data_IF_142031213091
#
_entry.id   IF_142031213091
#
_cell.length_a   1.000
_cell.length_b   1.000
_cell.length_c   1.000
_cell.angle_alpha   90.00
_cell.angle_beta   90.00
_cell.angle_gamma   90.00
#
_symmetry.space_group_name_H-M   'P 1'
#
loop_
_entity.id
_entity.type
_entity.pdbx_description
1 polymer ?
#
# COMPACT_ATOMS: atom_id res chain seq x y z
N UNK A 1 26.08 -9.50 12.96
CA UNK A 1 25.49 -7.93 12.48
C UNK A 1 25.04 -8.10 11.26
N UNK A 2 24.06 -8.46 11.20
CA UNK A 2 23.27 -8.40 9.76
C UNK A 2 21.91 -8.98 9.69
N UNK A 3 21.05 -7.91 10.69
CA UNK A 3 19.59 -8.31 10.89
C UNK A 3 18.24 -8.39 9.91
N UNK A 4 19.00 -8.42 8.51
CA UNK A 4 17.81 -8.34 7.69
C UNK A 4 17.96 -9.94 7.25
N UNK A 5 18.13 -10.75 7.64
CA UNK A 5 18.16 -12.35 7.56
C UNK A 5 18.07 -13.36 8.69
N UNK A 6 16.77 -12.95 9.53
CA UNK A 6 16.46 -14.23 10.30
C UNK A 6 14.84 -14.54 9.45
N UNK A 7 15.30 -15.45 8.82
CA UNK A 7 14.20 -16.35 8.00
C UNK A 7 13.86 -16.51 6.74
N UNK A 8 13.26 -17.24 6.06
CA UNK A 8 12.55 -17.45 5.26
C UNK A 8 11.00 -17.34 5.85
N UNK A 9 10.76 -16.79 6.84
CA UNK A 9 9.68 -16.09 7.65
C UNK A 9 9.93 -14.85 7.38
N UNK A 10 10.63 -13.99 7.45
CA UNK A 10 10.83 -12.62 7.05
C UNK A 10 10.27 -12.51 5.78
N UNK A 11 10.60 -12.87 4.87
CA UNK A 11 9.59 -13.00 3.11
C UNK A 11 8.42 -13.45 3.14
N UNK A 12 7.96 -13.99 4.14
CA UNK A 12 6.21 -14.18 4.23
C UNK A 12 5.35 -13.55 4.87
N UNK A 13 5.79 -12.35 5.77
CA UNK A 13 4.98 -11.64 6.30
C UNK A 13 3.94 -10.57 5.51
N UNK A 14 3.56 -11.28 4.48
CA UNK A 14 2.36 -10.80 3.78
C UNK A 14 1.22 -11.37 4.31
N UNK A 15 1.55 -12.53 4.75
CA UNK A 15 0.12 -13.53 4.97
C UNK A 15 -0.81 -11.89 6.23
N UNK A 16 -0.39 -11.52 6.67
CA UNK A 16 -1.11 -10.76 7.74
C UNK A 16 -1.77 -9.85 6.91
N UNK A 17 -2.00 -9.66 5.32
CA UNK A 17 -2.90 -9.14 4.25
C UNK A 17 -3.80 -9.88 3.87
N UNK A 18 -3.92 -10.76 3.86
CA UNK A 18 -5.02 -11.84 3.17
C UNK A 18 -5.39 -12.74 3.98
N UNK A 19 -6.78 -13.23 3.76
CA UNK A 19 -7.11 -14.49 4.35
C UNK A 19 -6.46 -15.24 3.37
N UNK A 20 -6.01 -16.48 4.38
CA UNK A 20 -5.52 -17.67 3.30
C UNK A 20 -5.82 -18.24 2.12
N UNK A 21 -4.94 -18.40 1.32
CA UNK A 21 -4.74 -20.48 0.61
C UNK A 21 -3.69 -20.16 0.15
N UNK A 22 -2.94 -21.34 0.25
CA UNK A 22 -1.91 -22.34 -0.26
C UNK A 22 -0.57 -21.16 -0.39
N UNK A 23 0.80 -22.43 -0.64
CA UNK A 23 1.12 -23.27 0.41
C UNK A 23 2.67 -23.08 0.35
N UNK A 24 3.02 -24.12 1.72
CA UNK A 24 4.09 -24.52 1.53
C UNK A 24 4.91 -24.36 2.79
N UNK A 25 4.51 -23.46 3.83
CA UNK A 25 5.37 -22.83 4.87
C UNK A 25 4.34 -22.33 5.99
N UNK A 26 4.47 -22.36 7.06
CA UNK A 26 3.45 -22.33 8.43
C UNK A 26 2.98 -20.83 8.87
N UNK A 27 2.48 -19.75 7.84
CA UNK A 27 2.20 -18.60 8.37
C UNK A 27 1.24 -18.78 9.01
N UNK A 28 0.34 -19.55 9.32
CA UNK A 28 -0.68 -20.00 9.99
C UNK A 28 -1.04 -19.38 11.30
N UNK A 29 -0.20 -19.61 11.75
CA UNK A 29 -0.03 -19.29 13.63
C UNK A 29 0.54 -18.00 14.10
N UNK A 30 0.57 -16.96 13.32
CA UNK A 30 1.07 -15.29 13.61
C UNK A 30 -0.12 -15.06 13.86
N UNK A 31 -0.85 -14.05 14.59
CA UNK A 31 -1.71 -12.98 14.75
C UNK A 31 -1.98 -12.31 13.73
N UNK A 32 -2.87 -11.93 13.37
CA UNK A 32 -3.54 -10.69 12.44
C UNK A 32 -2.82 -9.66 13.39
N UNK A 33 -2.02 -8.82 12.33
CA UNK A 33 -2.03 -7.07 13.14
C UNK A 33 -3.26 -6.66 13.29
N UNK A 34 -3.34 -5.94 14.46
CA UNK A 34 -4.37 -4.89 15.16
C UNK A 34 -4.22 -3.78 14.18
N UNK A 35 -5.30 -2.73 14.18
CA UNK A 35 -5.59 -1.96 13.32
C UNK A 35 -4.17 -1.05 13.29
N UNK A 36 -4.17 -0.79 14.99
CA UNK A 36 -3.04 0.41 15.32
C UNK A 36 -1.44 0.13 14.44
N UNK A 37 -1.29 -1.12 14.64
CA UNK A 37 0.19 -2.03 14.04
C UNK A 37 -0.12 -1.56 12.53
N UNK A 38 -1.07 -1.70 12.09
CA UNK A 38 -1.52 -1.61 10.03
C UNK A 38 -0.92 -0.03 9.80
N UNK A 39 -1.58 0.50 10.66
CA UNK A 39 -1.53 2.20 10.64
C UNK A 39 -0.02 2.64 10.54
N UNK A 40 0.56 2.09 12.17
CA UNK A 40 2.09 2.16 11.77
C UNK A 40 2.89 1.77 10.97
N UNK A 41 2.60 0.74 10.03
CA UNK A 41 3.70 0.09 9.54
C UNK A 41 3.13 0.68 7.89
N UNK A 42 2.16 0.98 7.75
CA UNK A 42 1.68 2.02 6.05
C UNK A 42 2.31 3.32 6.68
N UNK A 43 2.70 4.18 7.95
CA UNK A 43 2.99 5.22 8.18
C UNK A 43 4.54 5.17 8.00
N UNK A 44 5.32 3.70 8.84
CA UNK A 44 6.13 4.10 8.51
C UNK A 44 6.70 3.45 7.22
N UNK A 45 6.20 2.68 6.19
CA UNK A 45 6.27 2.82 4.49
C UNK A 45 6.27 4.10 3.99
N UNK A 46 5.18 5.14 4.17
CA UNK A 46 5.07 6.32 3.74
C UNK A 46 6.65 7.08 3.81
N UNK A 47 6.61 6.99 5.20
CA UNK A 47 8.21 7.80 5.84
C UNK A 47 9.24 7.36 4.57
N UNK A 48 9.38 6.19 4.58
CA UNK A 48 10.46 5.81 3.67
C UNK A 48 10.39 6.15 2.15
N UNK A 49 8.80 6.09 1.67
CA UNK A 49 8.87 6.67 0.22
C UNK A 49 9.13 8.33 0.59
N UNK A 50 8.95 9.11 1.49
CA UNK A 50 8.94 10.38 1.68
C UNK A 50 10.75 10.99 1.73
N UNK A 51 11.10 9.57 2.13
CA UNK A 51 12.72 10.03 1.96
C UNK A 51 13.33 9.35 0.53
N UNK A 52 12.80 8.39 -0.07
CA UNK A 52 13.31 7.85 -1.77
C UNK A 52 12.85 9.13 -2.29
N UNK A 53 12.00 10.43 -2.26
CA UNK A 53 11.27 10.52 -2.84
C UNK A 53 12.39 12.68 -2.82
N UNK A 54 12.56 12.94 -1.37
CA UNK A 54 12.97 13.90 -0.96
C UNK A 54 14.56 14.22 -1.83
N UNK A 55 14.50 14.89 -2.61
CA UNK A 55 16.34 15.15 -3.11
C UNK A 55 17.32 15.72 -2.22
N UNK A 56 18.32 15.70 -2.26
CA UNK A 56 19.44 16.07 -1.56
C UNK A 56 20.56 16.39 -2.28
N UNK A 57 21.82 17.08 -1.58
CA UNK A 57 22.60 17.51 -2.88
C UNK A 57 23.50 16.61 -3.45
N UNK A 58 23.51 15.50 -2.95
CA UNK A 58 24.46 14.32 -4.02
C UNK A 58 23.25 13.37 -4.09
N UNK A 59 21.66 13.17 -4.27
CA UNK A 59 20.62 12.34 -4.44
C UNK A 59 19.58 12.81 -5.06
N UNK A 60 19.06 12.54 -6.06
CA UNK A 60 18.05 12.79 -6.69
C UNK A 60 16.81 12.57 -6.35
N UNK A 61 15.48 12.77 -6.92
CA UNK A 61 14.60 12.61 -6.81
C UNK A 61 14.52 10.06 -6.48
N UNK A 62 14.20 9.40 -5.82
CA UNK A 62 14.12 8.19 -6.26
C UNK A 62 13.01 7.45 -6.40
N UNK A 63 12.00 7.20 -7.65
CA UNK A 63 10.96 6.88 -7.34
C UNK A 63 11.30 5.13 -7.28
N UNK A 64 10.21 4.65 -6.72
CA UNK A 64 9.91 3.26 -6.18
C UNK A 64 9.44 2.81 -7.60
N UNK A 65 8.89 2.67 -8.09
CA UNK A 65 7.61 2.44 -9.10
C UNK A 65 7.24 0.85 -8.58
N UNK A 66 6.92 0.07 -7.84
CA UNK A 66 6.30 -0.66 -7.85
C UNK A 66 6.44 -1.07 -5.55
N UNK A 67 5.30 0.07 -5.56
CA UNK A 67 4.96 -0.05 -4.11
C UNK A 67 3.72 -0.57 -3.35
N UNK A 68 3.95 -1.39 -3.40
CA UNK A 68 2.82 -2.70 -2.64
C UNK A 68 3.13 -2.94 -1.13
N UNK A 69 1.96 -3.51 -0.60
CA UNK A 69 2.24 -3.91 1.04
C UNK A 69 3.36 -5.36 0.58
N UNK A 70 3.16 -6.48 -0.45
CA UNK A 70 4.40 -7.27 -0.31
C UNK A 70 5.37 -7.03 -0.93
N UNK A 71 5.88 -5.45 -0.78
CA UNK A 71 7.21 -4.69 -0.88
C UNK A 71 7.28 -3.25 0.71
N UNK A 72 6.80 -4.36 1.58
CA UNK A 72 7.06 -3.59 2.71
C UNK A 72 7.57 -5.05 3.94
N UNK A 73 8.53 -4.91 4.06
CA UNK A 73 9.20 -6.01 5.12
C UNK A 73 8.91 -5.44 6.79
N UNK A 74 8.96 -6.31 7.26
CA UNK A 74 8.71 -5.89 9.03
C UNK A 74 9.84 -7.11 9.88
N UNK A 75 10.20 -6.10 10.74
CA UNK A 75 10.93 -6.47 11.98
C UNK A 75 10.86 -7.06 13.00
N UNK A 76 11.13 -7.97 13.89
CA UNK A 76 10.99 -8.24 15.12
C UNK A 76 10.10 -7.46 15.80
N UNK A 77 10.18 -6.07 15.77
CA UNK A 77 9.35 -4.92 16.57
C UNK A 77 8.18 -4.20 15.88
N UNK A 78 8.08 -5.04 14.77
CA UNK A 78 6.80 -4.41 13.76
C UNK A 78 7.26 -3.09 12.99
N UNK A 79 8.44 -2.81 13.02
CA UNK A 79 9.19 -1.67 12.23
C UNK A 79 9.39 -1.55 10.44
N UNK A 80 8.14 -1.39 9.95
CA UNK A 80 8.51 -1.49 8.79
C UNK A 80 9.34 -0.93 7.79
N UNK A 81 10.05 -1.60 6.53
CA UNK A 81 11.45 -0.88 5.40
C UNK A 81 10.36 -1.15 4.29
N UNK A 82 10.38 -0.33 3.08
CA UNK A 82 10.20 -0.53 1.80
C UNK A 82 11.39 -0.54 1.38
N UNK A 83 10.86 -2.12 0.67
CA UNK A 83 11.98 -2.86 0.16
C UNK A 83 11.67 -3.13 -1.79
N UNK A 84 12.41 -3.86 -2.15
CA UNK A 84 12.16 -4.35 -3.61
C UNK A 84 12.64 -3.01 -4.29
N UNK A 85 14.01 -3.16 -4.36
CA UNK A 85 13.96 -1.55 -5.53
C UNK A 85 14.84 -2.34 -6.85
N UNK A 86 14.22 -3.27 -7.27
CA UNK A 86 14.89 -3.64 -8.76
C UNK A 86 14.05 -2.70 -9.89
N UNK A 87 12.99 -1.82 -9.68
CA UNK A 87 12.24 -1.42 -10.36
C UNK A 87 12.64 -0.04 -9.85
N UNK A 88 13.06 0.54 -9.24
CA UNK A 88 13.37 2.16 -9.15
C UNK A 88 14.59 3.07 -9.82
N UNK A 89 14.07 4.06 -9.54
CA UNK A 89 14.78 5.06 -10.75
C UNK A 89 15.09 6.50 -10.26
N UNK A 90 16.76 6.47 -10.18
CA UNK A 90 17.23 7.62 -9.35
C UNK A 90 16.69 8.33 -10.51
N UNK A 91 16.28 10.27 -10.46
CA UNK A 91 16.03 11.19 -11.37
C UNK A 91 16.67 12.39 -10.70
N UNK A 92 17.98 12.98 -11.35
CA UNK A 92 17.87 14.39 -10.57
C UNK A 92 17.66 15.51 -11.64
N UNK A 93 16.65 15.35 -12.58
CA UNK A 93 15.83 16.14 -13.76
C UNK A 93 14.55 16.61 -12.57
N UNK A 94 14.08 15.47 -12.17
CA UNK A 94 12.77 15.87 -11.09
C UNK A 94 13.01 16.90 -9.84
N UNK A 95 14.11 16.59 -9.52
CA UNK A 95 14.92 17.73 -8.22
C UNK A 95 14.94 19.23 -9.36
N UNK A 96 15.38 19.37 -10.88
CA UNK A 96 15.20 20.70 -11.59
C UNK A 96 14.34 20.96 -11.65
N UNK A 97 12.88 20.67 -11.53
CA UNK A 97 11.57 20.99 -11.96
C UNK A 97 11.25 20.18 -13.29
N UNK A 98 11.48 19.45 -13.24
CA UNK A 98 10.87 18.31 -14.62
C UNK A 98 9.80 17.53 -13.54
N UNK A 99 8.32 17.42 -14.08
CA UNK A 99 7.28 16.84 -13.45
C UNK A 99 7.08 15.19 -13.58
N UNK A 100 7.65 14.49 -14.40
CA UNK A 100 7.73 13.37 -14.60
C UNK A 100 8.85 12.65 -15.38
N UNK A 101 8.99 11.35 -15.77
CA UNK A 101 9.93 10.78 -16.47
C UNK A 101 8.76 9.79 -17.17
N UNK A 102 9.87 9.68 -18.21
CA UNK A 102 8.68 8.78 -19.66
C UNK A 102 9.44 7.55 -19.21
N UNK A 103 8.49 6.28 -19.52
CA UNK A 103 8.75 5.08 -20.08
C UNK A 103 8.04 4.31 -21.19
N UNK A 104 8.95 3.80 -21.71
CA UNK A 104 8.40 2.79 -23.36
C UNK A 104 7.44 2.00 -22.95
N UNK A 105 7.54 1.31 -21.67
CA UNK A 105 7.21 0.13 -21.19
C UNK A 105 6.68 0.23 -19.78
N UNK A 106 5.58 -0.23 -19.81
CA UNK A 106 4.23 -0.14 -18.41
C UNK A 106 4.82 -1.27 -17.33
N UNK A 107 5.29 -0.84 -16.35
CA UNK A 107 5.97 -1.07 -15.21
C UNK A 107 5.26 -1.05 -14.02
N UNK A 108 5.27 -2.23 -12.64
CA UNK A 108 4.46 -2.36 -11.93
C UNK A 108 3.60 -3.33 -11.49
N UNK A 109 2.90 -3.63 -10.40
CA UNK A 109 2.35 -4.78 -10.14
C UNK A 109 0.31 -4.40 -10.32
N UNK A 110 -0.07 -5.04 -11.07
CA UNK A 110 -1.61 -4.76 -11.47
C UNK A 110 -2.87 -4.44 -10.34
N UNK A 111 -3.47 -3.75 -9.89
CA UNK A 111 -4.48 -3.36 -9.61
C UNK A 111 -3.29 -2.14 -8.41
N UNK A 112 -1.93 -1.94 -8.59
CA UNK A 112 -1.38 -0.71 -7.73
C UNK A 112 -0.86 0.23 -8.91
N UNK A 113 -1.13 0.33 -10.41
CA UNK A 113 -0.74 1.40 -11.59
C UNK A 113 -1.60 2.15 -11.33
N UNK A 114 -0.74 3.35 -11.03
CA UNK A 114 -1.53 4.81 -11.35
C UNK A 114 -2.28 4.63 -12.72
N UNK A 115 -3.80 4.93 -12.96
CA UNK A 115 -4.24 4.92 -14.32
C UNK A 115 -3.86 5.89 -15.36
N UNK A 116 -3.21 6.88 -14.85
CA UNK A 116 -2.66 8.78 -15.23
C UNK A 116 -1.48 7.87 -16.04
N UNK A 117 -0.47 7.42 -14.86
CA UNK A 117 0.78 6.63 -15.56
C UNK A 117 0.38 5.15 -16.70
N UNK A 118 -0.15 4.75 -16.70
CA UNK A 118 -0.90 3.63 -17.88
C UNK A 118 -1.25 3.84 -18.68
N UNK A 119 -2.59 5.20 -18.63
CA UNK A 119 -2.40 5.86 -20.06
C UNK A 119 -1.41 6.89 -21.03
N UNK A 120 -0.85 7.53 -20.29
CA UNK A 120 0.45 8.67 -20.62
C UNK A 120 2.10 7.59 -20.99
N UNK A 121 2.23 6.62 -19.91
CA UNK A 121 3.92 6.04 -19.62
C UNK A 121 4.54 7.12 -19.02
N UNK A 122 3.93 8.15 -18.44
CA UNK A 122 4.88 9.18 -17.65
C UNK A 122 4.32 8.44 -15.92
N UNK A 123 5.68 8.60 -15.01
CA UNK A 123 5.79 8.28 -14.39
C UNK A 123 6.60 9.22 -13.36
N UNK A 124 6.14 9.55 -11.57
CA UNK A 124 6.55 10.71 -10.63
C UNK A 124 6.65 10.09 -9.60
N UNK A 125 6.77 11.15 -8.31
CA UNK A 125 6.46 10.90 -7.02
C UNK A 125 4.50 10.67 -6.87
N UNK A 126 4.14 11.26 -7.76
CA UNK A 126 2.74 10.92 -7.46
C UNK A 126 2.40 9.30 -7.94
N UNK A 127 3.27 9.15 -8.92
CA UNK A 127 2.42 7.73 -8.99
C UNK A 127 3.22 6.66 -8.26
N UNK A 128 4.33 6.58 -7.48
CA UNK A 128 4.47 5.77 -6.17
C UNK A 128 3.25 6.29 -5.12
N UNK A 129 2.59 7.56 -4.96
CA UNK A 129 1.92 7.83 -3.90
C UNK A 129 0.74 7.35 -4.19
N UNK A 130 0.07 7.07 -5.44
CA UNK A 130 -1.05 6.45 -6.12
C UNK A 130 -0.85 4.81 -5.08
N UNK A 131 0.00 4.49 -5.87
CA UNK A 131 0.19 2.82 -5.42
C UNK A 131 0.07 3.04 -3.85
N UNK A 132 1.05 3.82 -2.80
CA UNK A 132 0.90 4.06 -1.83
C UNK A 132 -0.88 3.85 -0.90
N UNK A 133 -1.64 4.78 -1.76
CA UNK A 133 -2.56 4.96 -1.56
C UNK A 133 -3.70 3.59 -1.89
N UNK A 134 -3.15 2.75 -2.71
CA UNK A 134 -4.03 1.14 -2.66
C UNK A 134 -3.25 0.35 -1.56
N UNK A 135 -1.99 0.56 -0.94
CA UNK A 135 -1.47 0.14 -0.18
C UNK A 135 -2.04 0.05 0.80
N UNK A 136 -2.01 1.44 1.12
CA UNK A 136 -3.39 1.70 2.68
C UNK A 136 -4.65 1.51 2.51
N UNK A 137 -5.14 1.63 0.96
CA UNK A 137 -6.58 0.63 1.30
C UNK A 137 -6.86 -0.56 1.44
N UNK A 138 -5.59 -1.30 0.62
CA UNK A 138 -5.87 -2.83 0.75
C UNK A 138 -5.43 -2.88 2.74
N UNK A 139 -4.86 -2.29 3.15
CA UNK A 139 -4.21 -2.65 4.54
C UNK A 139 -5.39 -2.55 5.44
N UNK A 140 -6.66 -1.91 4.96
CA UNK A 140 -7.69 -1.10 5.75
C UNK A 140 -8.75 -2.07 5.52
N UNK A 141 -9.14 -2.78 4.29
CA UNK A 141 -10.38 -3.43 3.62
C UNK A 141 -9.80 -5.07 4.03
N UNK A 142 -8.29 -5.44 3.92
CA UNK A 142 -7.85 -6.95 4.23
C UNK A 142 -8.51 -7.71 2.96
N UNK A 143 -8.52 -6.66 1.96
CA UNK A 143 -8.36 -7.51 0.41
C UNK A 143 -7.29 -7.39 -0.61
N UNK A 144 -7.61 -8.14 -1.90
CA UNK A 144 -6.48 -7.98 -2.52
C UNK A 144 -6.92 -6.42 -3.52
N UNK A 145 -5.64 -6.05 -3.73
CA UNK A 145 -6.30 -4.47 -4.57
C UNK A 145 -6.88 -4.44 -5.77
N UNK A 146 -6.98 -5.29 -6.46
CA UNK A 146 -8.28 -5.43 -7.55
C UNK A 146 -9.64 -5.27 -6.60
N UNK A 147 -10.17 -5.76 -6.17
CA UNK A 147 -11.38 -6.36 -5.16
C UNK A 147 -11.57 -5.29 -4.04
N UNK A 148 -10.79 -4.51 -3.99
CA UNK A 148 -10.56 -3.53 -2.78
C UNK A 148 -10.83 -1.98 -4.06
N UNK A 149 -10.12 -1.87 -4.86
CA UNK A 149 -10.32 -0.91 -5.72
C UNK A 149 -12.12 -1.25 -6.56
N UNK A 150 -12.21 -2.01 -7.08
CA UNK A 150 -13.42 -2.17 -7.46
C UNK A 150 -14.69 -2.12 -6.59
N UNK A 151 -14.64 -2.33 -5.06
CA UNK A 151 -15.56 -1.97 -4.15
C UNK A 151 -15.52 -0.41 -3.94
N UNK A 152 -14.33 0.03 -3.83
CA UNK A 152 -14.35 1.34 -3.78
C UNK A 152 -14.96 2.24 -4.76
N UNK A 153 -14.65 2.09 -6.24
CA UNK A 153 -15.49 2.45 -7.44
C UNK A 153 -16.44 2.28 -6.98
N UNK A 154 -17.60 1.16 -6.74
CA UNK A 154 -18.79 1.02 -6.73
C UNK A 154 -19.44 1.16 -5.62
N UNK A 155 -18.62 1.89 -4.20
CA UNK A 155 -18.79 2.72 -3.30
C UNK A 155 -19.46 4.34 -3.82
N UNK A 156 -17.93 4.79 -4.72
CA UNK A 156 -17.83 6.01 -5.30
C UNK A 156 -19.36 6.16 -6.44
N UNK A 157 -19.39 4.97 -6.79
CA UNK A 157 -20.87 5.53 -7.92
C UNK A 157 -22.14 5.21 -7.26
N UNK A 158 -22.46 4.97 -6.04
CA UNK A 158 -23.43 4.03 -5.48
C UNK A 158 -22.87 4.66 -3.58
N UNK A 159 -23.06 5.20 -3.37
CA UNK A 159 -22.38 5.75 -1.68
C UNK A 159 -23.63 4.99 -0.43
N UNK A 160 -24.96 4.57 -1.12
CA UNK A 160 -25.67 3.89 -0.25
C UNK A 160 -24.87 2.79 -0.23
N UNK A 161 -24.18 2.07 -0.90
CA UNK A 161 -23.41 1.06 -0.22
C UNK A 161 -22.78 0.55 1.01
N UNK A 162 -22.18 1.83 1.00
CA UNK A 162 -21.26 1.92 2.19
C UNK A 162 -22.52 1.43 3.59
N UNK A 163 -23.74 2.00 3.45
CA UNK A 163 -25.38 2.24 4.41
C UNK A 163 -25.31 0.90 4.62
N UNK A 164 -25.96 0.40 3.55
CA UNK A 164 -26.28 -0.83 3.61
C UNK A 164 -25.01 -2.27 3.95
N UNK A 165 -24.26 -1.97 3.78
CA UNK A 165 -22.89 -2.75 4.55
C UNK A 165 -23.03 -2.25 5.99
N UNK A 166 -22.72 -1.45 6.22
CA UNK A 166 -22.62 -0.55 7.94
C UNK A 166 -23.70 -1.82 8.49
N UNK A 167 -24.89 -1.90 8.12
CA UNK A 167 -26.04 -2.57 8.48
C UNK A 167 -26.02 -4.05 8.92
N UNK A 168 -24.66 -4.31 7.83
CA UNK A 168 -24.74 -6.44 8.10
C UNK A 168 -23.63 -6.37 7.92
N UNK A 169 -22.21 -6.13 7.07
CA UNK A 169 -21.20 -6.31 6.83
C UNK A 169 -19.84 -4.88 7.28
N UNK A 170 -19.09 -5.21 8.05
CA UNK A 170 -18.09 -4.15 8.09
C UNK A 170 -17.00 -4.12 6.28
N UNK A 171 -16.92 -3.06 6.02
CA UNK A 171 -16.09 -2.89 4.99
C UNK A 171 -14.31 -2.92 5.21
N UNK A 172 -14.12 -2.54 6.68
CA UNK A 172 -12.28 -3.15 7.35
C UNK A 172 -12.59 -4.49 7.16
N UNK A 173 -11.36 -4.95 7.57
CA UNK A 173 -10.75 -6.08 7.90
C UNK A 173 -11.09 -6.63 9.30
N UNK A 174 -12.44 -7.64 9.24
CA UNK A 174 -12.51 -7.73 10.68
C UNK A 174 -11.98 -8.64 11.48
N UNK A 175 -10.55 -9.16 11.01
CA UNK A 175 -9.40 -9.54 11.87
C UNK A 175 -8.69 -8.62 12.06
N UNK A 176 -8.65 -7.42 12.30
CA UNK A 176 -8.03 -5.77 12.86
C UNK A 176 -8.04 -5.21 14.02
N UNK A 177 -9.65 -5.31 14.18
CA UNK A 177 -10.55 -5.26 15.57
C UNK A 177 -10.40 -3.75 15.64
N UNK A 178 -10.73 -3.02 14.36
CA UNK A 178 -11.23 -1.47 14.00
C UNK A 178 -12.51 -1.41 15.57
N UNK A 179 -12.16 -0.06 15.84
CA UNK A 179 -12.79 0.36 16.87
C UNK A 179 -14.36 0.93 15.80
N UNK A 180 -15.57 0.52 16.80
CA UNK A 180 -16.77 0.59 15.60
C UNK A 180 -16.94 2.09 15.21
N UNK A 181 -16.34 3.02 16.22
CA UNK A 181 -16.03 4.65 16.40
C UNK A 181 -15.23 5.23 14.78
N UNK A 182 -14.19 4.70 14.80
CA UNK A 182 -13.27 4.37 13.68
C UNK A 182 -13.57 3.96 12.29
N UNK A 183 -14.53 2.45 12.32
CA UNK A 183 -15.31 1.95 11.52
C UNK A 183 -16.03 2.85 10.43
N UNK A 184 -16.63 3.62 11.68
CA UNK A 184 -17.74 4.41 11.02
C UNK A 184 -17.20 5.69 10.23
N UNK A 185 -16.34 6.69 11.04
CA UNK A 185 -15.72 7.68 10.28
C UNK A 185 -14.80 7.49 9.31
N UNK A 186 -14.15 5.99 9.37
CA UNK A 186 -13.63 6.27 7.95
C UNK A 186 -14.55 5.57 6.67
N UNK A 187 -15.52 5.03 7.12
CA UNK A 187 -17.05 5.15 5.83
C UNK A 187 -17.61 6.38 5.83
N UNK A 188 -17.06 6.95 6.38
CA UNK A 188 -18.15 8.76 6.20
C UNK A 188 -16.93 9.45 5.56
N UNK A 189 -15.80 9.24 5.65
CA UNK A 189 -14.64 9.32 4.81
C UNK A 189 -14.91 9.39 3.52
N UNK A 190 -14.62 7.86 3.26
CA UNK A 190 -15.50 7.69 1.55
C UNK A 190 -17.01 8.64 0.81
N UNK A 191 -17.66 8.73 1.53
CA UNK A 191 -18.95 9.14 1.24
C UNK A 191 -18.80 10.46 0.90
N UNK A 192 -17.97 11.38 1.81
CA UNK A 192 -17.66 12.73 1.81
C UNK A 192 -16.64 13.14 0.63
N UNK A 193 -16.12 12.07 0.13
CA UNK A 193 -15.43 12.53 -1.45
C UNK A 193 -15.90 12.15 -2.68
N UNK A 194 -17.41 12.09 -2.57
CA UNK A 194 -18.34 11.78 -3.68
C UNK A 194 -19.16 13.22 -4.07
#
# INVERSE_FOLDING_TARGET
DDRLHRSAEARERIALLRPAAAAGATTADLPALTWRERLRVVRDATRALVYLHTPTGTKGVVLHRDVKGANILLDGLLNAKLADVELATESHELSSGRTHVSSSSMIGTAGYVDPLYANSGQYSQHTDGYAMGVTLLTCLVGRPALEAMDRAESILEDPTLLTRQAQGQSCLDATAEWPQATSVALTKLVVGLS
#
